data_IF_523055436908
#
_entry.id   IF_523055436908
#
_cell.length_a   1.000
_cell.length_b   1.000
_cell.length_c   1.000
_cell.angle_alpha   90.00
_cell.angle_beta   90.00
_cell.angle_gamma   90.00
#
_symmetry.space_group_name_H-M   'P 1'
#
loop_
_entity.id
_entity.type
_entity.pdbx_description
1 polymer ?
#
# COMPACT_ATOMS: atom_id res chain seq x y z
N UNK A 1 12.55 19.59 21.59
CA UNK A 1 12.24 18.94 20.63
C UNK A 1 12.38 17.26 20.04
N UNK A 2 12.18 16.70 19.71
CA UNK A 2 12.42 15.07 19.63
C UNK A 2 12.33 14.51 18.06
N UNK A 3 13.61 13.93 18.09
CA UNK A 3 13.51 13.45 16.39
C UNK A 3 12.23 12.48 15.89
N UNK A 4 11.48 11.76 16.65
CA UNK A 4 10.03 11.55 16.50
C UNK A 4 9.06 12.63 15.84
N UNK A 5 8.70 14.12 16.53
CA UNK A 5 8.25 14.53 15.97
C UNK A 5 8.18 15.55 14.84
N UNK A 6 9.93 15.20 14.74
CA UNK A 6 10.27 16.17 12.99
C UNK A 6 10.21 14.75 12.44
N UNK A 7 10.12 13.63 12.41
CA UNK A 7 9.94 12.71 11.35
C UNK A 7 8.00 12.71 10.70
N UNK A 8 6.97 12.67 12.20
CA UNK A 8 6.15 12.95 11.71
C UNK A 8 5.42 14.13 10.95
N UNK A 9 5.93 14.91 10.90
CA UNK A 9 6.04 16.45 10.37
C UNK A 9 6.70 16.17 8.82
N UNK A 10 7.75 15.51 9.16
CA UNK A 10 8.57 15.27 7.09
C UNK A 10 7.47 14.64 5.94
N UNK A 11 7.74 15.32 5.19
CA UNK A 11 7.25 15.17 4.11
C UNK A 11 7.75 15.02 2.88
N UNK A 12 7.51 13.88 1.85
CA UNK A 12 8.46 13.46 0.77
C UNK A 12 7.75 13.54 -0.04
N UNK A 13 8.12 14.47 -1.60
CA UNK A 13 8.68 14.32 -2.65
C UNK A 13 7.96 13.34 -3.73
N UNK A 14 9.36 12.34 -3.68
CA UNK A 14 8.75 10.80 -4.09
C UNK A 14 9.24 9.95 -3.40
N UNK A 15 8.91 8.72 -4.12
CA UNK A 15 9.00 7.21 -3.08
C UNK A 15 10.26 6.89 -2.70
N UNK A 16 11.40 7.45 -3.27
CA UNK A 16 13.27 7.56 -3.31
C UNK A 16 13.20 7.82 -1.98
N UNK A 17 12.45 8.86 -1.57
CA UNK A 17 12.91 9.99 -0.72
C UNK A 17 12.22 9.09 0.55
N UNK A 18 11.09 8.60 0.74
CA UNK A 18 10.37 7.83 1.70
C UNK A 18 11.06 6.54 2.02
N UNK A 19 11.71 6.12 1.18
CA UNK A 19 12.43 5.13 1.15
C UNK A 19 13.40 5.15 2.09
N UNK A 20 14.54 5.89 1.42
CA UNK A 20 15.85 6.52 2.12
C UNK A 20 15.71 7.64 3.39
N UNK A 21 14.46 7.54 4.22
CA UNK A 21 13.84 8.27 5.38
C UNK A 21 13.57 6.86 6.14
N UNK A 22 13.48 5.90 5.77
CA UNK A 22 13.09 4.95 6.72
C UNK A 22 14.30 4.09 7.34
N UNK A 23 14.09 3.99 8.56
CA UNK A 23 15.11 2.70 9.77
C UNK A 23 15.34 1.49 8.99
N UNK A 24 16.79 1.45 8.88
CA UNK A 24 17.61 0.01 8.84
C UNK A 24 16.99 -1.07 8.50
N UNK A 25 16.02 -1.45 9.64
CA UNK A 25 15.47 -2.94 9.44
C UNK A 25 13.74 -2.88 9.09
N UNK A 26 13.42 -1.72 8.71
CA UNK A 26 12.10 -1.69 7.75
C UNK A 26 12.06 -1.39 6.39
N UNK A 27 13.10 -0.33 5.64
CA UNK A 27 13.52 -0.56 4.66
C UNK A 27 13.18 -1.43 3.72
N UNK A 28 14.53 -2.41 3.87
CA UNK A 28 14.33 -3.61 2.40
C UNK A 28 12.71 -4.30 2.66
N UNK A 29 12.75 -4.09 3.50
CA UNK A 29 11.21 -4.76 3.65
C UNK A 29 9.90 -3.56 2.44
N UNK A 30 10.30 -2.44 2.60
CA UNK A 30 9.59 -1.36 2.19
C UNK A 30 9.87 -1.24 0.56
N UNK A 31 11.34 -1.57 0.65
CA UNK A 31 11.54 -2.14 -0.66
C UNK A 31 10.93 -2.90 -1.82
N UNK A 32 10.64 -4.06 -0.84
CA UNK A 32 10.44 -5.16 -1.57
C UNK A 32 8.92 -5.08 -2.02
N UNK A 33 7.92 -4.38 -1.03
CA UNK A 33 6.92 -4.11 -1.10
C UNK A 33 6.76 -3.17 -2.40
N UNK A 34 7.69 -2.37 -2.47
CA UNK A 34 7.65 -1.46 -3.54
C UNK A 34 8.00 -2.47 -5.16
N UNK A 35 8.82 -3.39 -5.34
CA UNK A 35 9.03 -4.07 -6.19
C UNK A 35 7.70 -4.69 -6.51
N UNK A 36 7.39 -5.62 -5.79
CA UNK A 36 5.23 -6.05 -6.03
C UNK A 36 5.00 -5.71 -6.21
N UNK A 37 4.23 -4.37 -5.68
CA UNK A 37 3.20 -3.43 -5.92
C UNK A 37 3.36 -3.36 -7.83
N UNK A 38 4.87 -2.35 -8.25
CA UNK A 38 5.27 -1.84 -9.05
C UNK A 38 4.88 -3.21 -10.69
N UNK A 39 5.09 -4.37 -10.12
CA UNK A 39 5.21 -5.54 -11.03
C UNK A 39 3.58 -5.84 -10.97
N UNK A 40 3.05 -5.49 -10.22
CA UNK A 40 1.69 -5.64 -10.44
C UNK A 40 0.63 -4.74 -10.88
N UNK A 41 1.47 -3.59 -10.62
CA UNK A 41 0.18 -2.12 -11.63
C UNK A 41 1.29 -1.79 -12.12
N UNK A 42 2.17 -2.46 -13.29
CA UNK A 42 2.37 -1.66 -14.07
C UNK A 42 2.37 -0.40 -14.98
N UNK A 43 0.88 -0.07 -15.16
CA UNK A 43 0.51 1.06 -15.21
C UNK A 43 0.23 1.97 -14.58
N UNK A 44 0.62 2.01 -13.16
CA UNK A 44 0.09 2.66 -12.38
C UNK A 44 1.15 3.79 -12.29
N UNK A 45 0.37 5.16 -11.86
CA UNK A 45 1.88 6.16 -11.28
C UNK A 45 2.18 6.17 -9.87
N UNK A 46 3.09 5.83 -9.58
CA UNK A 46 4.04 5.80 -8.35
C UNK A 46 3.62 7.78 -7.98
N UNK A 47 3.46 7.43 -6.96
CA UNK A 47 3.84 8.87 -6.24
C UNK A 47 3.74 8.91 -4.34
N UNK A 48 3.60 10.35 -3.94
CA UNK A 48 3.49 10.13 -2.35
C UNK A 48 1.84 10.79 -2.38
N UNK A 49 0.97 10.31 -2.06
CA UNK A 49 -0.21 10.44 -1.60
C UNK A 49 -0.98 10.38 0.21
N UNK A 50 -1.18 11.34 0.82
CA UNK A 50 -1.01 11.72 2.50
C UNK A 50 0.11 10.68 2.53
N UNK A 51 0.88 11.56 2.31
CA UNK A 51 2.45 11.35 2.61
C UNK A 51 3.25 10.10 2.64
N UNK A 52 2.46 8.98 2.21
CA UNK A 52 3.19 7.49 2.07
C UNK A 52 3.23 7.04 0.15
N UNK A 53 4.22 6.51 0.06
CA UNK A 53 3.78 5.71 -1.47
C UNK A 53 2.49 5.31 -1.60
N UNK A 54 2.35 5.41 -3.01
CA UNK A 54 0.84 5.56 -3.81
C UNK A 54 1.02 4.71 -5.24
N UNK A 55 0.51 3.95 -5.41
CA UNK A 55 0.05 3.71 -7.16
C UNK A 55 -1.58 4.17 -7.35
N UNK A 56 -1.19 5.21 -8.12
CA UNK A 56 -2.83 5.84 -8.82
C UNK A 56 -2.94 5.67 -10.15
N UNK A 57 -4.07 5.17 -10.65
CA UNK A 57 -4.73 4.42 -11.66
C UNK A 57 -6.11 4.75 -12.05
N UNK A 58 -6.53 5.16 -12.86
CA UNK A 58 -8.24 5.58 -13.19
C UNK A 58 -8.65 6.57 -12.19
N UNK A 59 -7.86 7.01 -11.89
CA UNK A 59 -7.81 8.36 -10.75
C UNK A 59 -8.16 8.27 -9.33
N UNK A 60 -7.59 7.20 -8.66
CA UNK A 60 -8.06 6.78 -7.76
C UNK A 60 -6.39 5.91 -7.27
N UNK A 61 -6.26 6.24 -6.00
CA UNK A 61 -5.14 5.29 -5.37
C UNK A 61 -5.22 3.75 -5.12
N UNK A 62 -5.13 2.81 -6.12
CA UNK A 62 -5.71 1.73 -6.07
C UNK A 62 -5.12 0.97 -5.03
N UNK A 63 -3.29 1.30 -4.31
CA UNK A 63 -2.70 0.78 -3.09
C UNK A 63 -1.75 1.75 -2.95
N UNK A 64 -1.49 1.81 -1.14
CA UNK A 64 -0.92 2.80 -1.18
C UNK A 64 -0.05 1.51 -0.06
N UNK A 65 1.31 1.68 0.68
CA UNK A 65 2.45 0.83 1.39
C UNK A 65 2.71 1.85 2.76
N UNK A 66 3.18 1.59 3.77
CA UNK A 66 3.93 2.38 4.65
C UNK A 66 4.22 1.63 5.60
N UNK A 67 5.83 2.04 6.13
CA UNK A 67 6.64 1.57 7.09
C UNK A 67 6.08 1.96 8.88
N UNK A 68 6.33 1.26 9.88
CA UNK A 68 6.34 1.16 11.29
C UNK A 68 7.46 0.40 11.98
N UNK A 69 7.42 0.27 13.15
CA UNK A 69 8.70 -0.06 13.82
C UNK A 69 8.71 -1.29 13.48
N UNK A 70 7.97 -2.05 13.45
CA UNK A 70 7.85 -3.62 13.86
C UNK A 70 6.70 -4.18 12.82
N UNK A 71 6.34 -3.35 12.00
CA UNK A 71 5.66 -3.95 10.34
C UNK A 71 5.54 -3.15 9.57
N UNK A 72 4.86 -3.43 8.36
CA UNK A 72 4.91 -2.65 7.16
C UNK A 72 3.25 -2.81 7.21
N UNK A 73 3.09 -1.91 6.72
CA UNK A 73 1.54 -2.08 5.91
C UNK A 73 0.56 -1.97 4.69
N UNK A 74 0.14 -2.39 4.11
CA UNK A 74 -0.57 -2.54 2.71
C UNK A 74 -1.87 -1.49 3.27
N UNK A 75 -1.76 -0.44 2.40
CA UNK A 75 -3.29 0.40 3.07
C UNK A 75 -3.78 0.71 1.64
N UNK A 76 -5.55 0.30 1.68
CA UNK A 76 -6.17 1.11 0.69
C UNK A 76 -7.59 1.27 1.44
N UNK A 77 -8.54 1.65 0.26
CA UNK A 77 -10.13 2.05 0.87
C UNK A 77 -11.12 2.42 -0.06
N UNK A 78 -12.04 1.41 -0.20
CA UNK A 78 -12.55 0.83 0.95
C UNK A 78 -12.47 -0.53 1.01
N UNK A 79 -12.27 -0.91 2.07
CA UNK A 79 -11.69 -2.44 2.32
C UNK A 79 -12.46 -3.95 1.96
N UNK A 80 -13.86 -3.46 2.04
CA UNK A 80 -15.26 -4.63 2.46
C UNK A 80 -15.06 -5.53 1.67
N UNK A 81 -14.86 -5.16 0.00
CA UNK A 81 -14.97 -6.37 -1.12
C UNK A 81 -13.20 -6.90 -0.64
N UNK A 82 -12.43 -6.13 -0.61
CA UNK A 82 -11.53 -7.04 -1.06
C UNK A 82 -11.11 -8.17 0.55
N UNK A 83 -11.56 -7.59 1.88
CA UNK A 83 -11.26 -8.18 2.91
C UNK A 83 -12.54 -9.52 2.55
N UNK A 84 -13.49 -9.23 2.19
CA UNK A 84 -14.29 -10.63 1.51
C UNK A 84 -14.01 -11.48 1.26
N UNK A 85 -12.81 -11.22 -0.29
CA UNK A 85 -12.75 -12.03 -1.01
C UNK A 85 -11.44 -12.53 -0.42
N UNK A 86 -10.98 -12.04 0.11
CA UNK A 86 -9.46 -12.73 0.46
C UNK A 86 -9.53 -13.19 2.15
N UNK A 87 -10.83 -12.97 2.98
CA UNK A 87 -10.59 -13.63 4.17
C UNK A 87 -10.16 -14.50 4.33
N UNK A 88 -9.73 -15.61 3.39
CA UNK A 88 -9.07 -16.57 4.48
C UNK A 88 -7.77 -16.28 4.31
N UNK A 89 -7.41 -15.87 3.20
CA UNK A 89 -5.96 -15.59 3.37
C UNK A 89 -5.50 -14.31 3.89
N UNK A 90 -5.87 -14.00 4.48
CA UNK A 90 -5.75 -12.56 5.52
C UNK A 90 -6.35 -12.81 7.06
N UNK A 91 -6.43 -14.00 7.18
CA UNK A 91 -6.55 -14.27 8.90
C UNK A 91 -5.56 -14.36 9.55
N UNK A 92 -4.59 -14.82 8.98
CA UNK A 92 -2.78 -14.68 9.82
C UNK A 92 -2.57 -13.11 10.09
N UNK A 93 -3.38 -12.03 9.29
CA UNK A 93 -3.22 -10.93 9.54
C UNK A 93 -3.74 -9.56 10.50
N UNK A 94 -3.00 -8.59 10.65
CA UNK A 94 -3.95 -8.23 11.86
C UNK A 94 -4.77 -7.03 10.64
N UNK A 95 -5.71 -6.39 10.59
CA UNK A 95 -6.72 -5.82 9.40
C UNK A 95 -7.22 -4.35 10.32
N UNK A 96 -7.37 -3.26 9.29
CA UNK A 96 -8.18 -2.52 10.35
C UNK A 96 -8.93 -1.97 8.84
N UNK A 97 -10.02 -0.50 9.22
CA UNK A 97 -10.68 -0.14 8.31
C UNK A 97 -10.09 -0.09 7.00
N UNK A 98 -8.65 0.54 7.02
CA UNK A 98 -7.83 1.07 5.79
C UNK A 98 -6.88 0.04 5.42
N UNK A 99 -5.82 -1.10 6.33
CA UNK A 99 -4.84 -1.00 6.21
C UNK A 99 -4.74 -3.04 6.44
N UNK A 100 -3.68 -3.48 5.61
CA UNK A 100 -3.17 -4.94 6.37
C UNK A 100 -1.80 -4.89 7.17
N UNK A 101 -1.78 -5.63 7.81
CA UNK A 101 -0.14 -5.10 8.66
C UNK A 101 0.93 -6.68 8.29
N UNK A 102 2.01 -6.25 7.71
CA UNK A 102 2.47 -7.68 7.83
C UNK A 102 3.99 -7.72 8.58
N UNK A 103 3.61 -8.06 9.69
CA UNK A 103 5.51 -8.04 10.75
C UNK A 103 5.72 -8.43 10.36
N UNK A 104 7.74 -7.80 10.65
CA UNK A 104 8.42 -7.74 10.01
C UNK A 104 9.53 -9.11 10.54
N UNK A 105 8.86 -9.71 11.09
CA UNK A 105 9.44 -11.16 11.63
C UNK A 105 8.87 -12.32 11.10
N UNK A 106 8.74 -12.03 9.58
CA UNK A 106 7.69 -13.00 8.88
C UNK A 106 7.62 -12.48 7.65
N UNK A 107 8.19 -13.80 6.60
CA UNK A 107 8.50 -13.52 5.66
C UNK A 107 7.06 -12.64 4.75
N UNK A 108 7.21 -11.50 3.94
CA UNK A 108 6.23 -10.87 3.16
C UNK A 108 5.49 -11.81 2.58
N UNK A 109 4.11 -12.09 2.37
CA UNK A 109 2.87 -12.60 1.78
C UNK A 109 3.74 -12.01 -0.18
N UNK A 110 4.46 -12.31 -0.69
CA UNK A 110 4.32 -11.71 -2.05
C UNK A 110 3.20 -11.74 -2.80
N UNK A 111 2.71 -13.09 -3.03
CA UNK A 111 1.48 -13.91 -4.01
C UNK A 111 0.16 -13.12 -3.41
N UNK A 112 0.23 -13.26 -2.12
CA UNK A 112 -1.07 -12.26 -1.69
C UNK A 112 -1.18 -11.13 -1.99
N UNK A 113 -0.28 -9.97 -1.73
CA UNK A 113 0.00 -8.71 -1.91
C UNK A 113 -0.42 -8.73 -3.84
N UNK A 114 0.77 -9.18 -4.09
CA UNK A 114 -0.09 -9.24 -6.13
C UNK A 114 -1.03 -9.35 -6.27
N UNK A 115 -1.85 -10.48 -5.61
CA UNK A 115 -3.49 -10.86 -5.64
C UNK A 115 -4.11 -9.65 -5.45
N UNK A 116 -3.71 -8.96 -4.16
CA UNK A 116 -4.74 -7.76 -3.96
C UNK A 116 -4.26 -6.87 -4.63
N UNK A 117 -3.32 -6.39 -5.08
CA UNK A 117 -3.14 -5.13 -5.72
C UNK A 117 -3.96 -5.50 -7.12
N UNK A 118 -3.91 -6.39 -7.87
CA UNK A 118 -4.25 -7.03 -9.26
C UNK A 118 -6.10 -6.43 -9.07
N UNK A 119 -6.60 -6.85 -7.66
CA UNK A 119 -7.94 -6.97 -7.23
C UNK A 119 -8.65 -5.72 -7.28
N UNK A 120 -7.42 -4.81 -6.46
CA UNK A 120 -7.90 -3.51 -6.20
C UNK A 120 -8.04 -3.08 -7.61
N UNK A 121 -7.17 -2.68 -8.62
CA UNK A 121 -7.06 -2.32 -9.58
C UNK A 121 -8.24 -2.98 -10.96
N UNK A 122 -8.80 -4.23 -10.55
CA UNK A 122 -9.87 -4.16 -11.12
C UNK A 122 -10.98 -3.58 -10.42
N UNK A 123 -11.42 -3.28 -9.56
CA UNK A 123 -12.77 -2.86 -8.34
C UNK A 123 -12.20 -1.05 -9.01
N UNK A 124 -11.17 -0.31 -9.44
CA UNK A 124 -10.72 0.90 -9.43
C UNK A 124 -11.49 0.99 -10.86
N UNK A 125 -11.19 0.22 -12.14
CA UNK A 125 -11.46 -0.08 -13.27
C UNK A 125 -13.22 0.20 -13.30
N UNK A 126 -13.45 -0.28 -11.99
CA UNK A 126 -14.91 -0.58 -12.78
C UNK A 126 -15.78 0.80 -11.60
N UNK A 127 -14.98 0.94 -10.77
CA UNK A 127 -15.63 2.43 -10.26
C UNK A 127 -15.24 3.52 -11.32
N UNK A 128 -14.12 3.73 -12.00
CA UNK A 128 -13.85 4.52 -12.97
C UNK A 128 -14.88 4.35 -14.28
N UNK A 129 -15.35 3.25 -14.93
CA UNK A 129 -16.09 2.62 -15.97
C UNK A 129 -18.08 3.49 -15.09
N UNK A 130 -17.98 3.33 -13.85
CA UNK A 130 -19.21 3.53 -13.53
C UNK A 130 -19.37 4.84 -13.49
N UNK A 131 -18.67 5.64 -13.26
CA UNK A 131 -18.48 7.28 -13.01
C UNK A 131 -18.63 7.44 -14.67
N UNK A 132 -18.67 6.76 -15.25
CA UNK A 132 -18.44 7.90 -17.16
C UNK A 132 -19.99 7.25 -17.49
N UNK A 133 -19.98 6.46 -17.30
CA UNK A 133 -21.86 5.86 -17.42
C UNK A 133 -22.24 6.36 -16.84
N UNK A 134 -22.55 7.35 -15.61
CA UNK A 134 -23.57 7.44 -15.14
C UNK A 134 -23.40 9.01 -14.69
N UNK A 135 -22.62 9.56 -15.44
CA UNK A 135 -22.31 10.68 -15.53
C UNK A 135 -23.53 11.68 -16.09
#
# INVERSE_FOLDING_TARGET
MTEHADREKRTFATVDEFLEAATYDVEPRLAEMRRVISDALPDAEETISHGIPSYRQHGVDVVQFSGHDEHTSLNFFPTARTFAHFDTELQPYRTSKSAIRFPLDEPLPVDLIRAIAEFRLAEAAEFAARKRSGA
#
